data_IF_996875095912
#
_entry.id   IF_996875095912
#
_cell.length_a   1.000
_cell.length_b   1.000
_cell.length_c   1.000
_cell.angle_alpha   90.00
_cell.angle_beta   90.00
_cell.angle_gamma   90.00
#
_symmetry.space_group_name_H-M   'P 1'
#
loop_
_entity.id
_entity.type
_entity.pdbx_description
1 polymer ?
#
# COMPACT_ATOMS: atom_id res chain seq x y z
N UNK A 1 -4.82 -10.01 3.53
CA UNK A 1 -4.66 -11.44 2.94
C UNK A 1 -6.42 -11.23 2.96
N UNK A 2 -7.06 -12.59 1.87
CA UNK A 2 -8.81 -12.41 1.97
C UNK A 2 -8.65 -14.09 2.11
N UNK A 3 -8.79 -14.56 2.94
CA UNK A 3 -9.24 -16.26 3.21
C UNK A 3 -7.95 -16.63 3.08
N UNK A 4 -7.70 -17.93 2.84
CA UNK A 4 -6.36 -18.59 2.71
C UNK A 4 -5.39 -18.50 1.13
N UNK A 5 -6.32 -18.32 0.24
CA UNK A 5 -6.13 -18.88 -1.48
C UNK A 5 -5.66 -17.06 -2.06
N UNK A 6 -6.09 -16.04 -1.47
CA UNK A 6 -6.62 -15.03 -2.27
C UNK A 6 -5.85 -14.12 -1.14
N UNK A 7 -5.42 -12.82 -2.31
CA UNK A 7 -5.16 -11.76 -1.87
C UNK A 7 -6.13 -10.26 -2.48
N UNK A 8 -6.11 -9.44 -1.42
CA UNK A 8 -6.40 -7.94 -2.01
C UNK A 8 -5.34 -6.81 -1.73
N UNK A 9 -5.34 -6.82 -3.05
CA UNK A 9 -4.45 -5.31 -3.28
C UNK A 9 -5.34 -4.05 -3.61
N UNK A 10 -4.60 -3.19 -2.39
CA UNK A 10 -5.76 -1.60 -2.00
C UNK A 10 -4.75 -0.94 -2.89
N UNK A 11 -5.03 0.15 -3.87
CA UNK A 11 -3.95 0.98 -4.50
C UNK A 11 -5.74 2.21 -4.82
N UNK A 12 -4.94 3.43 -5.05
CA UNK A 12 -5.25 4.48 -5.66
C UNK A 12 -6.57 4.00 -6.94
N UNK A 13 -7.78 4.62 -6.94
CA UNK A 13 -9.10 4.28 -8.09
C UNK A 13 -8.31 4.48 -9.62
N UNK A 14 -8.01 6.19 -9.24
CA UNK A 14 -7.00 6.02 -10.63
C UNK A 14 -6.04 5.24 -11.79
N UNK A 15 -5.58 4.58 -10.53
CA UNK A 15 -4.57 3.57 -11.04
C UNK A 15 -4.97 2.26 -10.80
N UNK A 16 -6.04 1.71 -10.78
CA UNK A 16 -6.23 0.28 -10.21
C UNK A 16 -6.37 -0.12 -11.98
N UNK A 17 -7.02 0.55 -13.29
CA UNK A 17 -6.78 -0.14 -14.19
C UNK A 17 -5.24 -0.19 -14.75
N UNK A 18 -4.56 -0.01 -14.87
CA UNK A 18 -2.99 0.07 -15.15
C UNK A 18 -2.46 -0.68 -14.20
N UNK A 19 -2.51 -0.74 -13.17
CA UNK A 19 -1.91 -1.79 -12.18
C UNK A 19 -2.52 -3.26 -12.70
N UNK A 20 -3.70 -3.50 -12.96
CA UNK A 20 -4.82 -4.84 -13.33
C UNK A 20 -3.92 -5.09 -15.03
N UNK A 21 -3.44 -4.17 -15.52
CA UNK A 21 -2.93 -4.39 -16.94
C UNK A 21 -1.48 -4.78 -16.81
N UNK A 22 -0.55 -3.94 -16.27
CA UNK A 22 0.83 -4.57 -15.52
C UNK A 22 0.85 -5.71 -15.07
N UNK A 23 -0.48 -6.04 -14.09
CA UNK A 23 -0.34 -7.33 -13.54
C UNK A 23 -0.31 -8.37 -14.65
N UNK A 24 -1.71 -8.41 -15.60
CA UNK A 24 -1.77 -9.29 -16.36
C UNK A 24 -0.25 -9.48 -17.97
N UNK A 25 0.77 -8.59 -18.00
CA UNK A 25 1.58 -8.84 -18.51
C UNK A 25 2.97 -10.06 -18.13
N UNK A 26 2.49 -10.26 -16.34
CA UNK A 26 3.36 -10.97 -15.85
C UNK A 26 2.56 -12.98 -15.56
N UNK A 27 1.23 -12.51 -15.79
CA UNK A 27 0.34 -13.52 -15.35
C UNK A 27 0.52 -15.05 -16.44
N UNK A 28 1.78 -14.69 -17.24
CA UNK A 28 1.75 -15.68 -18.45
C UNK A 28 1.96 -17.35 -17.60
N UNK A 29 1.16 -18.39 -17.63
CA UNK A 29 1.04 -19.51 -17.17
C UNK A 29 0.99 -19.69 -15.80
N UNK A 30 0.69 -18.41 -15.24
CA UNK A 30 0.52 -18.82 -13.35
C UNK A 30 -1.30 -18.73 -13.05
N UNK A 31 -1.16 -19.54 -12.24
CA UNK A 31 -2.70 -20.20 -12.23
C UNK A 31 -3.03 -19.88 -11.20
N UNK A 32 -3.50 -18.07 -11.18
CA UNK A 32 -4.06 -16.75 -10.41
C UNK A 32 -4.76 -16.07 -11.38
N UNK A 33 -6.01 -16.35 -10.76
CA UNK A 33 -6.99 -14.94 -11.54
C UNK A 33 -7.33 -13.69 -10.81
N UNK A 34 -7.40 -12.91 -11.93
CA UNK A 34 -7.22 -11.24 -11.41
C UNK A 34 -8.30 -10.54 -11.74
N UNK A 35 -9.12 -9.66 -10.64
CA UNK A 35 -10.02 -8.98 -11.26
C UNK A 35 -9.87 -7.69 -10.66
N UNK A 36 -10.51 -6.50 -11.31
CA UNK A 36 -10.87 -5.34 -10.53
C UNK A 36 -12.00 -5.73 -9.93
N UNK A 37 -12.63 -4.90 -8.37
CA UNK A 37 -13.57 -5.16 -7.71
C UNK A 37 -14.47 -3.36 -8.23
N UNK A 38 -15.51 -3.23 -8.70
CA UNK A 38 -15.58 -2.05 -8.70
C UNK A 38 -16.03 -1.85 -6.96
N UNK A 39 -15.48 -0.38 -6.07
CA UNK A 39 -15.08 0.10 -5.49
C UNK A 39 -15.74 -0.38 -3.79
N UNK A 40 -15.50 -1.46 -3.11
CA UNK A 40 -16.00 -1.10 -1.51
C UNK A 40 -14.81 -0.61 -1.56
N UNK A 41 -15.44 1.04 -0.70
CA UNK A 41 -15.06 1.92 -0.11
C UNK A 41 -13.77 1.73 1.01
N UNK A 42 -12.59 2.60 1.03
CA UNK A 42 -12.06 2.40 1.76
C UNK A 42 -11.62 3.44 3.46
N UNK A 43 -11.77 2.88 4.22
CA UNK A 43 -11.70 3.86 5.33
C UNK A 43 -10.53 3.59 6.01
N UNK A 44 -10.33 4.77 6.95
CA UNK A 44 -8.90 4.61 7.95
C UNK A 44 -9.74 4.99 9.25
N UNK A 45 -9.08 4.97 10.45
CA UNK A 45 -9.28 4.95 11.57
C UNK A 45 -8.17 5.16 12.26
N UNK A 46 -8.17 6.00 13.44
CA UNK A 46 -6.10 6.51 14.36
C UNK A 46 -7.30 6.88 15.49
N UNK A 47 -6.34 6.63 16.38
CA UNK A 47 -6.63 6.77 17.99
C UNK A 47 -7.88 6.53 18.55
N UNK A 48 -8.29 5.27 17.81
CA UNK A 48 -9.56 4.48 18.41
C UNK A 48 -9.01 3.26 18.01
N UNK A 49 -10.02 2.21 19.46
CA UNK A 49 -10.03 0.57 19.33
C UNK A 49 -10.41 0.46 17.69
N UNK A 50 -10.02 -1.06 17.19
CA UNK A 50 -10.60 -1.14 15.82
C UNK A 50 -11.65 -1.78 15.67
N UNK A 51 -12.47 -0.81 14.56
CA UNK A 51 -14.29 -0.82 14.55
C UNK A 51 -14.49 -2.41 14.32
N UNK A 52 -13.88 -3.16 14.07
CA UNK A 52 -14.74 -4.68 13.59
C UNK A 52 -13.19 -5.86 13.73
N UNK A 53 -13.32 -6.38 13.80
CA UNK A 53 -12.37 -7.61 13.62
C UNK A 53 -12.26 -7.95 12.03
N UNK A 54 -12.58 -7.53 10.93
CA UNK A 54 -11.60 -6.98 9.85
C UNK A 54 -10.91 -5.86 9.59
N UNK A 55 -10.71 -5.50 10.75
CA UNK A 55 -10.26 -4.38 10.60
C UNK A 55 -8.54 -4.72 10.75
N UNK A 56 -7.63 -3.70 9.32
CA UNK A 56 -6.22 -4.14 9.18
C UNK A 56 -5.17 -3.13 9.73
N UNK A 57 -4.37 -3.57 10.54
CA UNK A 57 -3.29 -2.39 11.02
C UNK A 57 -2.40 -1.98 9.98
N UNK A 58 -2.54 -0.69 9.24
CA UNK A 58 -1.53 -0.44 8.73
C UNK A 58 -0.27 -0.09 9.32
N UNK A 59 0.52 -0.83 8.83
CA UNK A 59 1.78 -1.19 9.52
C UNK A 59 2.95 0.15 9.23
N UNK A 60 2.71 0.70 8.08
CA UNK A 60 3.44 2.06 7.67
C UNK A 60 3.43 3.14 8.74
N UNK A 61 2.65 3.10 9.89
CA UNK A 61 2.86 3.99 10.37
C UNK A 61 3.48 3.62 12.39
N UNK A 62 4.42 4.12 12.44
CA UNK A 62 4.94 3.90 13.79
C UNK A 62 4.49 4.56 15.17
N UNK A 63 4.53 3.90 15.59
CA UNK A 63 4.03 4.24 17.24
C UNK A 63 2.31 5.68 17.27
N UNK A 64 2.20 4.69 16.28
CA UNK A 64 0.51 4.99 16.30
C UNK A 64 -0.48 3.85 15.81
N UNK A 65 -1.33 3.53 16.11
CA UNK A 65 -2.32 2.53 15.64
C UNK A 65 -3.23 2.86 14.30
N UNK A 66 -3.41 3.01 13.22
CA UNK A 66 -3.97 3.59 11.97
C UNK A 66 -4.88 1.80 12.06
N UNK A 67 -5.91 1.68 11.55
CA UNK A 67 -6.51 0.71 11.15
C UNK A 67 -7.13 1.14 9.80
N UNK A 68 -7.09 0.24 9.01
CA UNK A 68 -7.56 0.20 7.57
C UNK A 68 -8.48 -0.94 7.37
N UNK A 69 -10.12 -0.45 6.50
CA UNK A 69 -11.47 -0.87 6.36
C UNK A 69 -11.61 -1.19 5.14
N UNK A 70 -12.33 -2.28 4.83
CA UNK A 70 -12.84 -2.05 3.54
C UNK A 70 -14.18 -2.58 3.85
N UNK A 71 -15.19 -1.39 2.89
CA UNK A 71 -16.84 -1.67 3.01
C UNK A 71 -17.31 -0.60 2.93
N UNK A 72 -18.39 -0.73 3.45
CA UNK A 72 -19.54 0.75 3.66
C UNK A 72 -18.41 1.61 4.77
N UNK A 73 -17.97 3.11 4.25
CA UNK A 73 -17.65 3.74 4.99
C UNK A 73 -18.41 3.86 5.98
N UNK A 74 -17.34 4.00 7.22
CA UNK A 74 -18.22 4.41 8.42
C UNK A 74 -17.11 6.15 8.98
N UNK A 75 -17.40 6.62 9.80
CA UNK A 75 -17.07 7.82 9.79
C UNK A 75 -17.11 9.23 9.37
N UNK A 76 -16.30 10.29 9.65
CA UNK A 76 -16.41 11.65 8.75
C UNK A 76 -15.58 11.53 7.42
N UNK A 77 -15.62 12.12 6.52
CA UNK A 77 -14.74 12.65 5.56
C UNK A 77 -13.49 13.90 6.15
N UNK A 78 -12.44 13.31 6.74
CA UNK A 78 -11.75 14.59 7.20
C UNK A 78 -10.28 14.16 6.52
N UNK A 79 -10.34 14.17 4.81
CA UNK A 79 -8.97 13.94 4.29
C UNK A 79 -8.02 15.33 4.87
N UNK A 80 -8.38 16.00 5.29
CA UNK A 80 -7.29 16.95 5.74
C UNK A 80 -6.76 16.33 7.30
N UNK A 81 -7.50 15.70 7.88
CA UNK A 81 -6.47 15.11 9.36
C UNK A 81 -5.90 14.14 8.54
N UNK A 82 -6.13 13.30 7.78
CA UNK A 82 -5.71 12.39 7.11
C UNK A 82 -4.74 12.58 6.90
N UNK A 83 -4.21 13.48 5.61
CA UNK A 83 -2.89 14.14 5.77
C UNK A 83 -1.67 14.75 6.22
N UNK A 84 -2.55 14.85 7.57
CA UNK A 84 -1.83 15.59 8.69
C UNK A 84 -0.60 14.69 9.44
N UNK A 85 -1.83 13.86 9.87
CA UNK A 85 -1.60 12.15 10.05
C UNK A 85 -0.17 11.39 9.52
N UNK A 86 -0.29 11.01 8.50
CA UNK A 86 0.45 10.78 7.42
C UNK A 86 1.62 11.38 7.01
N UNK A 87 1.59 13.00 7.23
CA UNK A 87 2.72 13.84 7.29
C UNK A 87 3.66 13.59 8.82
N UNK A 88 2.95 13.69 9.85
CA UNK A 88 3.62 13.73 11.06
C UNK A 88 4.29 12.55 11.29
N UNK A 89 3.71 11.25 10.87
CA UNK A 89 4.53 10.90 10.37
C UNK A 89 5.56 9.39 9.39
N UNK A 90 5.52 10.55 8.63
CA UNK A 90 6.96 10.11 7.13
C UNK A 90 6.55 9.03 6.36
N UNK A 91 4.78 9.34 6.03
CA UNK A 91 3.67 8.11 5.57
C UNK A 91 3.56 8.36 3.89
N UNK A 92 4.41 8.25 3.47
CA UNK A 92 4.27 8.99 1.74
C UNK A 92 3.09 8.51 0.86
N UNK A 93 2.28 8.86 -0.06
CA UNK A 93 1.41 7.96 -0.91
C UNK A 93 1.81 8.48 -2.28
N UNK A 94 1.92 7.70 -3.37
CA UNK A 94 2.04 8.15 -4.60
C UNK A 94 0.47 8.75 -5.13
N UNK A 95 0.81 9.82 -6.35
CA UNK A 95 -0.43 10.34 -6.49
C UNK A 95 -0.75 11.91 -5.62
N UNK A 96 -0.05 11.55 -4.69
CA UNK A 96 -0.41 13.05 -3.95
C UNK A 96 0.43 13.41 -3.53
N UNK A 97 1.79 13.02 -2.92
CA UNK A 97 2.94 13.19 -2.16
C UNK A 97 4.09 13.06 -3.35
N UNK A 98 4.14 12.15 -4.37
CA UNK A 98 5.08 12.15 -5.58
C UNK A 98 4.29 11.39 -6.67
N UNK A 99 4.09 11.81 -7.91
CA UNK A 99 4.54 11.42 -8.81
C UNK A 99 4.48 9.39 -9.15
N UNK A 100 3.67 8.52 -9.56
CA UNK A 100 3.76 7.26 -10.16
C UNK A 100 5.15 7.06 -11.30
N UNK A 101 5.70 6.04 -10.39
CA UNK A 101 7.11 6.19 -11.00
C UNK A 101 8.09 7.12 -10.79
N UNK A 102 8.36 7.66 -10.16
CA UNK A 102 9.10 8.87 -10.03
C UNK A 102 10.24 8.55 -8.70
N UNK A 103 9.87 7.98 -8.36
CA UNK A 103 9.92 7.56 -6.88
C UNK A 103 11.10 6.12 -6.57
N UNK A 104 12.45 6.34 -6.02
CA UNK A 104 12.22 4.83 -5.24
C UNK A 104 11.83 4.52 -4.03
N UNK A 105 11.42 3.07 -4.19
CA UNK A 105 11.46 2.98 -2.58
C UNK A 105 11.60 3.39 -1.69
N UNK A 106 12.82 3.57 -1.39
CA UNK A 106 13.89 4.29 -0.51
C UNK A 106 13.35 5.62 -0.46
N UNK A 107 12.77 6.75 -1.06
CA UNK A 107 12.46 7.81 -1.38
C UNK A 107 11.26 7.77 -0.86
N UNK A 108 10.50 7.15 -0.50
CA UNK A 108 9.27 6.91 -0.35
C UNK A 108 9.24 6.28 1.13
N UNK A 109 10.34 6.06 1.96
CA UNK A 109 10.14 5.59 3.15
C UNK A 109 9.92 3.56 3.42
N UNK A 110 9.84 3.14 1.70
CA UNK A 110 9.12 1.73 1.91
C UNK A 110 10.31 0.94 2.52
N UNK A 111 11.87 0.96 2.67
CA UNK A 111 12.09 0.44 3.29
C UNK A 111 12.19 -0.01 4.67
N UNK A 112 12.13 1.36 5.29
CA UNK A 112 11.85 1.59 6.79
C UNK A 112 10.22 0.86 7.67
N UNK A 113 9.50 0.96 6.14
CA UNK A 113 8.02 0.56 6.99
C UNK A 113 8.01 -0.71 6.47
N UNK A 114 8.76 -1.50 5.95
CA UNK A 114 8.35 -3.41 5.98
C UNK A 114 8.09 -2.76 4.09
N UNK A 115 7.75 -2.27 3.43
CA UNK A 115 7.29 -2.40 1.90
C UNK A 115 8.13 -3.32 0.86
N UNK A 116 9.48 -2.88 1.79
CA UNK A 116 10.77 -3.49 0.85
C UNK A 116 11.17 -4.64 1.76
N UNK A 117 11.41 -5.91 1.21
CA UNK A 117 12.30 -6.94 1.99
C UNK A 117 13.54 -7.52 0.94
N UNK A 118 14.43 -7.03 1.62
CA UNK A 118 16.09 -7.21 1.54
C UNK A 118 16.16 -8.78 1.30
N UNK A 119 15.25 -9.54 2.12
CA UNK A 119 15.67 -10.94 2.32
C UNK A 119 14.79 -12.20 1.64
N UNK A 120 13.46 -11.88 0.91
CA UNK A 120 12.76 -12.16 0.09
C UNK A 120 13.67 -12.71 -1.37
N UNK A 121 12.95 -13.51 -1.98
CA UNK A 121 13.18 -14.27 -3.56
C UNK A 121 13.15 -12.64 -4.67
N UNK A 122 13.33 -12.65 -5.66
CA UNK A 122 13.81 -11.67 -6.54
C UNK A 122 12.30 -11.41 -6.84
N UNK A 123 12.35 -10.44 -7.40
CA UNK A 123 10.96 -9.04 -7.74
C UNK A 123 11.91 -8.14 -9.00
N UNK A 124 10.40 -7.87 -9.56
CA UNK A 124 10.57 -6.82 -10.96
C UNK A 124 11.38 -5.50 -9.97
N UNK A 125 12.28 -5.04 -10.82
CA UNK A 125 13.21 -3.30 -10.04
C UNK A 125 13.84 -3.51 -8.82
N UNK A 126 14.13 -5.25 -8.32
CA UNK A 126 14.75 -5.49 -7.39
C UNK A 126 16.72 -5.23 -7.51
N UNK A 127 17.09 -5.47 -8.54
CA UNK A 127 18.59 -4.95 -8.80
C UNK A 127 18.96 -3.74 -8.68
N UNK A 128 18.00 -2.46 -9.16
CA UNK A 128 17.75 -1.43 -8.82
C UNK A 128 17.82 -0.87 -7.01
N UNK A 129 16.83 -1.38 -6.64
CA UNK A 129 16.53 -1.30 -5.37
C UNK A 129 17.81 -1.95 -4.47
N UNK A 130 18.40 -2.48 -4.89
CA UNK A 130 19.57 -3.14 -3.82
C UNK A 130 20.63 -2.56 -4.23
N UNK A 131 20.71 -1.76 -5.54
CA UNK A 131 21.99 -0.75 -5.24
C UNK A 131 21.85 0.22 -4.86
N UNK A 132 20.29 0.90 -4.63
CA UNK A 132 19.77 2.01 -4.30
C UNK A 132 20.24 1.77 -2.37
N UNK A 133 19.70 0.55 -1.83
CA UNK A 133 19.86 0.00 -0.43
C UNK A 133 21.22 0.54 -0.33
N UNK A 134 22.41 -0.08 -0.95
CA UNK A 134 23.95 -0.14 -0.96
C UNK A 134 25.24 1.01 -1.19
N UNK A 135 24.33 2.39 -1.70
CA UNK A 135 25.01 3.24 -2.12
C UNK A 135 24.92 3.88 -1.20
N UNK A 136 26.17 3.54 -0.32
CA UNK A 136 26.84 4.33 0.92
C UNK A 136 26.79 6.05 0.24
N UNK A 137 26.84 6.98 1.39
CA UNK A 137 27.18 7.95 1.19
C UNK A 137 28.23 8.11 0.12
#
# INVERSE_FOLDING_TARGET
RSGDDAFRLDCMAASASDFARRLMLYKLRSKVDLSVEEQAEASVSWDMDPPGEDSLRDSRFAGVDVWRHYGAPEGGDDAGAWTALRIAHGVAEAGVDYEEGDAFPHDAGLDQTGGVSFRKGCFVGQEVVSRMQHRGT
#
